data_IF_822238519991
#
_entry.id   IF_822238519991
#
_cell.length_a   1.000
_cell.length_b   1.000
_cell.length_c   1.000
_cell.angle_alpha   90.00
_cell.angle_beta   90.00
_cell.angle_gamma   90.00
#
_symmetry.space_group_name_H-M   'P 1'
#
loop_
_entity.id
_entity.type
_entity.pdbx_description
1 polymer ?
#
# COMPACT_ATOMS: atom_id res chain seq x y z
N UNK A 1 25.57 -3.47 -19.62
CA UNK A 1 24.12 -3.28 -19.10
C UNK A 1 23.67 -3.40 -17.53
N UNK A 2 25.06 -3.16 -17.09
CA UNK A 2 24.77 -2.95 -15.30
C UNK A 2 23.85 -2.40 -15.03
N UNK A 3 23.48 -0.80 -14.96
CA UNK A 3 22.63 -0.28 -14.38
C UNK A 3 21.24 -0.57 -14.97
N UNK A 4 20.95 -1.24 -15.87
CA UNK A 4 19.42 -1.62 -16.37
C UNK A 4 19.27 -2.49 -15.53
N UNK A 5 20.25 -3.34 -15.63
CA UNK A 5 19.73 -4.72 -14.70
C UNK A 5 19.92 -4.31 -13.34
N UNK A 6 20.70 -3.51 -12.51
CA UNK A 6 20.31 -3.03 -11.13
C UNK A 6 18.53 -2.30 -11.06
N UNK A 7 18.11 -1.40 -12.11
CA UNK A 7 17.36 -0.94 -12.26
C UNK A 7 15.69 -1.80 -12.25
N UNK A 8 16.05 -3.13 -12.95
CA UNK A 8 15.62 -4.30 -13.27
C UNK A 8 15.19 -4.84 -11.79
N UNK A 9 16.23 -5.71 -11.42
CA UNK A 9 16.33 -6.28 -9.97
C UNK A 9 15.61 -5.07 -8.99
N UNK A 10 16.08 -3.89 -8.84
CA UNK A 10 14.87 -3.30 -7.72
C UNK A 10 13.74 -3.27 -7.93
N UNK A 11 12.64 -2.99 -9.38
CA UNK A 11 11.72 -3.03 -9.69
C UNK A 11 10.88 -4.47 -9.54
N UNK A 12 11.57 -5.79 -9.94
CA UNK A 12 11.30 -7.06 -9.30
C UNK A 12 11.11 -7.62 -8.12
N UNK A 13 11.85 -6.63 -7.30
CA UNK A 13 12.10 -6.96 -5.43
C UNK A 13 10.68 -5.68 -5.09
N UNK A 14 10.73 -5.03 -5.63
CA UNK A 14 9.45 -4.21 -5.13
C UNK A 14 8.25 -4.47 -5.67
N UNK A 15 7.90 -5.62 -6.72
CA UNK A 15 6.82 -5.94 -6.77
C UNK A 15 6.84 -7.82 -6.41
N UNK A 16 7.77 -8.07 -6.11
CA UNK A 16 7.35 -9.63 -4.90
C UNK A 16 8.14 -10.81 -5.49
N UNK A 17 9.17 -10.22 -6.41
CA UNK A 17 10.32 -10.63 -6.78
C UNK A 17 11.57 -10.70 -6.47
N UNK A 18 12.20 -11.33 -5.74
CA UNK A 18 12.96 -11.47 -5.07
C UNK A 18 14.00 -11.43 -5.68
N UNK A 19 15.00 -10.27 -5.97
CA UNK A 19 16.07 -10.15 -7.51
C UNK A 19 17.53 -9.60 -6.84
N UNK A 20 18.31 -9.65 -6.79
CA UNK A 20 19.50 -9.15 -6.45
C UNK A 20 20.54 -9.04 -7.49
N UNK A 21 21.28 -8.29 -8.26
CA UNK A 21 22.29 -8.03 -9.40
C UNK A 21 23.32 -8.20 -8.67
N UNK A 22 24.53 -9.43 -10.16
CA UNK A 22 25.51 -10.00 -9.79
C UNK A 22 26.40 -9.20 -10.89
N UNK A 23 27.55 -8.52 -10.54
CA UNK A 23 28.39 -8.44 -11.55
C UNK A 23 29.41 -9.56 -11.99
N UNK A 24 29.41 -9.29 -13.50
CA UNK A 24 29.62 -10.80 -14.08
C UNK A 24 31.24 -10.37 -13.55
N UNK A 25 31.96 -9.89 -13.56
CA UNK A 25 33.56 -9.79 -13.47
C UNK A 25 34.08 -9.97 -11.68
N UNK A 26 32.70 -9.84 -10.81
CA UNK A 26 33.18 -10.77 -9.80
C UNK A 26 32.08 -11.41 -9.43
N UNK A 27 31.64 -12.33 -10.39
CA UNK A 27 31.07 -13.82 -10.12
C UNK A 27 32.36 -14.46 -10.12
N UNK A 28 32.71 -14.59 -10.80
CA UNK A 28 34.63 -15.51 -10.86
C UNK A 28 35.19 -15.56 -10.02
N UNK A 29 35.48 -14.40 -8.97
CA UNK A 29 36.22 -13.86 -8.12
C UNK A 29 34.85 -14.21 -6.92
N UNK A 30 34.35 -15.06 -6.53
CA UNK A 30 33.63 -15.47 -5.39
C UNK A 30 32.12 -15.05 -5.25
N UNK A 31 31.99 -14.36 -6.01
CA UNK A 31 30.22 -13.65 -6.02
C UNK A 31 28.97 -14.61 -6.40
N UNK A 32 29.39 -15.91 -7.21
CA UNK A 32 28.92 -16.61 -7.53
C UNK A 32 28.15 -17.47 -6.69
N UNK A 33 29.00 -17.51 -5.56
CA UNK A 33 27.98 -18.02 -4.64
C UNK A 33 27.15 -17.67 -3.89
N UNK A 34 26.42 -16.03 -4.66
CA UNK A 34 25.21 -15.87 -4.25
C UNK A 34 23.92 -16.73 -5.14
N UNK A 35 24.52 -17.21 -6.34
CA UNK A 35 23.09 -17.95 -7.11
C UNK A 35 23.03 -19.38 -6.39
N UNK A 36 21.90 -19.96 -6.26
CA UNK A 36 20.84 -21.44 -6.22
C UNK A 36 20.77 -22.08 -7.09
N UNK A 37 20.70 -23.49 -7.08
CA UNK A 37 20.25 -24.23 -8.00
C UNK A 37 18.62 -23.87 -8.91
N UNK A 38 17.79 -23.13 -7.71
CA UNK A 38 16.53 -22.69 -8.24
C UNK A 38 16.63 -21.46 -8.43
N UNK A 39 17.70 -20.68 -8.51
CA UNK A 39 17.29 -19.64 -9.22
C UNK A 39 17.41 -19.44 -10.66
N UNK A 40 16.98 -18.40 -11.24
CA UNK A 40 17.11 -18.20 -12.74
C UNK A 40 18.08 -16.80 -12.79
N UNK A 41 18.95 -16.71 -13.37
CA UNK A 41 19.94 -16.15 -14.10
C UNK A 41 19.33 -15.54 -15.33
N UNK A 42 18.81 -13.57 -14.56
CA UNK A 42 18.50 -12.76 -15.78
C UNK A 42 19.57 -12.29 -16.71
N UNK A 43 20.42 -12.87 -17.82
CA UNK A 43 21.62 -12.65 -18.60
C UNK A 43 21.53 -11.04 -19.08
N UNK A 44 21.95 -10.42 -19.50
CA UNK A 44 21.40 -8.84 -19.75
C UNK A 44 22.96 -8.64 -21.13
N UNK A 45 22.69 -9.12 -22.15
CA UNK A 45 23.33 -8.37 -23.21
C UNK A 45 23.02 -7.96 -25.07
N UNK A 46 22.94 -6.89 -24.85
CA UNK A 46 22.00 -6.42 -26.40
C UNK A 46 22.61 -7.16 -27.52
N UNK A 47 24.38 -7.33 -27.56
CA UNK A 47 24.85 -8.30 -28.83
C UNK A 47 24.57 -9.82 -28.71
N UNK A 48 24.28 -10.08 -27.00
CA UNK A 48 25.01 -11.63 -26.81
C UNK A 48 25.76 -12.13 -26.53
N UNK A 49 27.04 -11.23 -27.08
CA UNK A 49 28.72 -11.88 -27.34
C UNK A 49 29.18 -11.03 -26.13
N UNK A 50 28.96 -10.53 -25.07
CA UNK A 50 29.68 -10.16 -24.07
C UNK A 50 30.90 -10.68 -22.89
N UNK A 51 32.09 -10.87 -23.75
CA UNK A 51 32.90 -12.04 -22.76
C UNK A 51 32.65 -12.46 -21.64
N UNK A 52 32.41 -11.54 -20.96
CA UNK A 52 32.42 -11.11 -19.16
C UNK A 52 30.82 -12.13 -18.76
N UNK A 53 29.89 -11.94 -20.18
CA UNK A 53 29.13 -12.69 -19.54
C UNK A 53 28.67 -14.09 -19.66
N UNK A 54 29.64 -13.98 -21.35
CA UNK A 54 29.38 -15.89 -21.68
C UNK A 54 30.69 -16.23 -20.76
N UNK A 55 31.53 -15.60 -20.48
CA UNK A 55 32.56 -16.68 -19.11
C UNK A 55 32.11 -17.31 -18.08
N UNK A 56 30.84 -16.91 -17.48
CA UNK A 56 30.23 -16.87 -16.21
C UNK A 56 29.30 -18.18 -16.49
N UNK A 57 28.84 -18.33 -17.66
CA UNK A 57 27.50 -19.00 -18.14
C UNK A 57 27.95 -20.92 -17.63
N UNK A 58 29.79 -21.27 -18.36
CA UNK A 58 29.81 -22.46 -17.44
C UNK A 58 29.73 -23.12 -15.87
N UNK A 59 29.44 -21.29 -15.27
CA UNK A 59 29.89 -22.28 -13.57
C UNK A 59 28.13 -22.06 -13.26
N UNK A 60 27.40 -20.96 -14.13
CA UNK A 60 26.25 -20.75 -13.73
C UNK A 60 25.32 -22.39 -13.92
N UNK A 61 25.35 -22.90 -15.05
CA UNK A 61 25.10 -23.96 -15.72
C UNK A 61 25.28 -25.48 -14.86
N UNK A 62 26.30 -25.23 -14.04
CA UNK A 62 27.03 -26.25 -13.22
C UNK A 62 26.29 -26.29 -11.53
N UNK A 63 26.05 -24.97 -10.97
CA UNK A 63 24.85 -24.73 -10.12
C UNK A 63 23.96 -25.09 -10.42
N UNK A 64 23.06 -25.24 -11.29
CA UNK A 64 22.13 -25.84 -11.84
C UNK A 64 20.96 -24.64 -11.76
N UNK A 65 20.91 -23.47 -12.09
CA UNK A 65 20.46 -22.26 -12.05
C UNK A 65 19.81 -22.43 -13.82
N UNK A 66 18.52 -21.77 -13.75
CA UNK A 66 18.43 -21.90 -15.19
C UNK A 66 18.65 -20.48 -15.64
N UNK A 67 19.09 -20.11 -17.22
CA UNK A 67 18.85 -18.82 -17.83
C UNK A 67 18.24 -18.70 -19.04
N UNK A 68 18.13 -17.12 -18.50
CA UNK A 68 16.95 -16.43 -19.31
C UNK A 68 17.92 -15.30 -19.96
N UNK A 69 17.62 -15.62 -21.44
CA UNK A 69 18.87 -13.94 -21.93
C UNK A 69 17.71 -12.89 -22.55
N UNK A 70 18.17 -11.92 -21.96
CA UNK A 70 17.80 -10.87 -22.64
C UNK A 70 18.86 -10.22 -23.73
N UNK A 71 18.16 -9.90 -24.89
CA UNK A 71 19.35 -9.63 -25.74
C UNK A 71 18.57 -9.37 -27.00
N UNK A 72 19.17 -8.57 -27.77
CA UNK A 72 18.77 -8.02 -29.10
C UNK A 72 19.00 -8.86 -30.90
N UNK A 73 19.94 -10.11 -29.72
CA UNK A 73 20.54 -10.75 -31.32
C UNK A 73 20.17 -12.13 -30.84
N UNK A 74 18.92 -13.01 -31.62
CA UNK A 74 18.58 -14.52 -31.80
C UNK A 74 19.33 -15.46 -31.66
N UNK A 75 20.57 -15.54 -32.61
CA UNK A 75 21.54 -16.43 -33.14
C UNK A 75 22.25 -16.44 -32.21
N UNK A 76 22.93 -15.26 -30.98
CA UNK A 76 23.74 -15.29 -30.30
C UNK A 76 24.57 -16.04 -28.94
N UNK A 77 25.56 -15.85 -28.66
CA UNK A 77 26.14 -17.38 -28.03
C UNK A 77 25.76 -17.05 -26.92
N UNK A 78 25.34 -16.08 -26.09
CA UNK A 78 24.52 -15.90 -24.13
C UNK A 78 23.07 -16.50 -25.27
N UNK A 79 22.07 -16.05 -26.36
CA UNK A 79 20.87 -16.84 -26.39
C UNK A 79 20.78 -18.31 -27.40
N UNK A 80 22.24 -19.31 -27.40
CA UNK A 80 22.42 -20.12 -27.90
C UNK A 80 22.13 -21.04 -26.58
N UNK A 81 23.10 -20.93 -25.23
CA UNK A 81 23.52 -21.15 -24.10
C UNK A 81 22.23 -20.72 -22.98
N UNK A 82 21.24 -20.20 -23.29
CA UNK A 82 20.11 -20.17 -22.29
C UNK A 82 18.71 -20.80 -22.53
N UNK A 83 18.03 -21.15 -21.42
CA UNK A 83 17.20 -21.94 -21.72
C UNK A 83 15.84 -21.54 -21.79
N UNK A 84 16.20 -19.93 -21.74
CA UNK A 84 14.78 -19.30 -22.49
C UNK A 84 15.54 -17.50 -22.95
N UNK A 85 15.09 -17.00 -24.20
CA UNK A 85 15.63 -15.94 -24.72
C UNK A 85 13.85 -14.94 -24.75
N UNK A 86 14.56 -13.33 -24.31
CA UNK A 86 13.48 -12.65 -24.07
C UNK A 86 13.87 -11.59 -25.43
N UNK A 87 13.87 -11.63 -26.71
CA UNK A 87 14.39 -10.74 -28.11
C UNK A 87 13.89 -9.64 -27.92
N UNK A 88 15.13 -8.74 -27.51
CA UNK A 88 14.76 -7.15 -27.82
C UNK A 88 15.80 -6.00 -28.85
N UNK A 89 15.23 -6.89 -30.68
CA UNK A 89 16.33 -6.30 -31.39
C UNK A 89 15.73 -4.72 -31.24
N UNK A 90 16.49 -3.80 -31.75
CA UNK A 90 16.93 -2.43 -31.75
C UNK A 90 17.80 -2.05 -33.02
N UNK A 91 17.46 -1.74 -34.41
CA UNK A 91 18.20 -1.82 -35.44
C UNK A 91 19.01 -0.54 -35.46
N UNK A 92 18.61 0.64 -34.70
CA UNK A 92 19.05 1.90 -34.43
C UNK A 92 19.34 2.74 -33.35
N UNK A 93 20.14 3.11 -32.65
CA UNK A 93 20.21 4.01 -31.74
C UNK A 93 20.06 5.55 -32.39
N UNK A 94 20.11 6.31 -31.13
CA UNK A 94 19.82 7.64 -31.56
C UNK A 94 20.94 8.32 -31.86
N UNK A 95 22.39 7.65 -31.24
CA UNK A 95 23.70 8.10 -31.33
C UNK A 95 23.74 8.32 -33.17
N UNK A 96 24.18 9.07 -34.03
CA UNK A 96 24.35 9.27 -35.64
C UNK A 96 25.69 7.93 -35.63
N UNK A 97 26.15 7.42 -35.19
CA UNK A 97 27.43 6.52 -35.29
C UNK A 97 26.61 5.23 -34.85
N UNK A 98 25.41 4.86 -34.06
CA UNK A 98 25.16 3.58 -33.77
C UNK A 98 25.98 2.71 -32.87
N UNK A 99 26.78 3.71 -32.08
CA UNK A 99 27.68 2.81 -31.33
C UNK A 99 27.09 3.28 -29.69
N UNK A 100 26.80 4.29 -29.25
CA UNK A 100 26.68 4.39 -28.02
C UNK A 100 25.00 3.67 -27.52
N UNK A 101 25.04 3.14 -26.65
CA UNK A 101 23.51 2.70 -26.38
C UNK A 101 22.88 3.31 -25.70
N UNK A 102 21.51 3.85 -26.36
CA UNK A 102 20.27 4.48 -26.13
C UNK A 102 19.06 3.79 -26.31
N UNK A 103 18.58 3.65 -27.27
CA UNK A 103 17.41 2.80 -27.60
C UNK A 103 17.17 1.27 -27.33
N UNK A 104 18.61 0.93 -27.11
CA UNK A 104 18.86 -0.42 -26.91
C UNK A 104 18.77 -0.45 -25.36
N UNK A 105 19.60 0.25 -24.53
CA UNK A 105 18.96 0.15 -23.09
C UNK A 105 17.53 0.69 -22.60
N UNK A 106 16.84 1.54 -23.42
CA UNK A 106 15.92 1.82 -23.19
C UNK A 106 14.54 0.93 -23.40
N UNK A 107 15.13 -0.02 -24.36
CA UNK A 107 14.43 -0.97 -24.63
C UNK A 107 14.24 -1.84 -23.78
N UNK A 108 15.79 -2.38 -23.44
CA UNK A 108 15.88 -3.61 -22.23
C UNK A 108 14.80 -2.96 -20.51
N UNK A 109 15.12 -1.41 -20.60
CA UNK A 109 14.74 -1.09 -19.34
C UNK A 109 13.16 -1.75 -19.48
N UNK A 110 12.20 -1.13 -20.56
CA UNK A 110 10.86 -1.17 -20.53
C UNK A 110 10.67 -2.34 -20.30
N UNK A 111 11.10 -3.21 -21.36
CA UNK A 111 10.54 -4.88 -21.17
C UNK A 111 11.13 -5.47 -19.55
N UNK A 112 11.92 -5.17 -19.44
CA UNK A 112 12.00 -5.31 -17.59
C UNK A 112 11.53 -4.90 -16.62
N UNK A 113 10.82 -3.71 -16.82
CA UNK A 113 9.51 -3.22 -16.58
C UNK A 113 8.25 -4.29 -16.49
N UNK A 114 8.15 -4.69 -17.93
CA UNK A 114 6.68 -5.16 -18.28
C UNK A 114 7.23 -6.75 -18.23
N UNK A 115 8.34 -7.68 -17.85
CA UNK A 115 7.99 -9.05 -16.82
C UNK A 115 7.92 -8.61 -15.52
N UNK A 116 8.21 -7.61 -14.88
CA UNK A 116 7.84 -7.74 -13.46
C UNK A 116 6.60 -7.31 -13.46
N UNK A 117 5.92 -6.25 -14.05
CA UNK A 117 4.10 -6.30 -14.20
C UNK A 117 3.80 -7.85 -14.46
N UNK A 118 4.40 -8.54 -15.18
CA UNK A 118 3.56 -9.75 -15.63
C UNK A 118 4.05 -10.91 -14.99
N UNK A 119 5.33 -10.95 -13.86
CA UNK A 119 5.42 -11.48 -12.71
C UNK A 119 4.23 -11.10 -11.59
N UNK A 120 4.23 -10.27 -11.52
CA UNK A 120 3.32 -9.54 -10.13
C UNK A 120 1.78 -10.06 -10.45
N UNK A 121 1.35 -10.02 -11.47
CA UNK A 121 0.31 -10.49 -12.17
C UNK A 121 -0.03 -11.63 -12.21
N UNK A 122 1.00 -12.65 -12.53
CA UNK A 122 0.44 -14.18 -12.58
C UNK A 122 1.04 -14.88 -11.22
N UNK A 123 1.32 -14.17 -10.22
CA UNK A 123 1.74 -14.63 -8.64
C UNK A 123 0.37 -13.87 -8.14
N UNK A 124 0.04 -13.21 -8.55
CA UNK A 124 -1.53 -12.39 -7.80
C UNK A 124 -0.87 -11.56 -6.66
N UNK A 125 0.26 -10.90 -6.64
CA UNK A 125 0.62 -9.90 -6.11
C UNK A 125 -0.42 -8.60 -5.85
N UNK A 126 -0.86 -8.45 -4.48
CA UNK A 126 -1.97 -7.55 -4.28
C UNK A 126 -1.16 -6.31 -3.86
N UNK A 127 -2.00 -5.43 -3.64
CA UNK A 127 -1.70 -3.72 -2.76
C UNK A 127 -1.14 -4.31 -1.61
N UNK A 128 -1.72 -5.05 -0.82
CA UNK A 128 -1.25 -5.24 0.77
C UNK A 128 0.16 -5.88 0.67
N UNK A 129 0.94 -6.58 -0.09
CA UNK A 129 1.90 -7.27 -0.52
C UNK A 129 2.98 -6.21 -0.39
N UNK A 130 2.21 -5.34 -1.20
CA UNK A 130 3.37 -3.77 -2.18
C UNK A 130 3.64 -3.14 -0.39
N UNK A 131 2.43 -3.31 0.06
CA UNK A 131 3.03 -1.91 1.52
C UNK A 131 3.55 -2.84 2.49
N UNK A 132 3.48 -3.92 3.01
CA UNK A 132 4.53 -4.74 3.67
C UNK A 132 6.29 -4.31 2.90
N UNK A 133 6.27 -4.47 1.32
CA UNK A 133 7.40 -4.68 0.92
C UNK A 133 7.69 -2.57 1.20
N UNK A 134 7.38 -2.20 1.36
CA UNK A 134 7.11 -0.73 1.41
C UNK A 134 6.84 0.29 2.60
N UNK A 135 7.22 -0.51 3.70
CA UNK A 135 6.88 -0.14 5.51
C UNK A 135 7.29 1.49 5.39
N UNK A 136 8.54 2.02 5.11
CA UNK A 136 8.78 3.42 4.88
C UNK A 136 7.75 4.37 4.25
N UNK A 137 7.81 3.73 2.82
CA UNK A 137 7.19 4.50 2.09
C UNK A 137 5.62 4.99 2.39
N UNK A 138 5.28 6.59 1.92
CA UNK A 138 4.01 7.16 1.74
C UNK A 138 2.80 6.39 1.51
N UNK A 139 2.91 4.94 0.35
CA UNK A 139 2.31 3.85 0.03
C UNK A 139 1.65 2.97 1.28
N UNK A 140 3.04 2.19 2.10
CA UNK A 140 3.18 1.61 3.12
C UNK A 140 2.48 1.82 3.95
N UNK A 141 2.72 2.98 4.41
CA UNK A 141 2.05 3.24 5.46
C UNK A 141 0.60 3.84 5.30
N UNK A 142 0.06 4.42 4.60
CA UNK A 142 -0.77 4.65 4.42
C UNK A 142 -2.16 3.32 4.46
N UNK A 143 -1.65 2.14 3.67
CA UNK A 143 -1.93 1.22 3.80
C UNK A 143 -2.11 0.24 5.01
N UNK A 144 -1.45 0.50 5.66
CA UNK A 144 -1.12 -0.94 6.86
C UNK A 144 -1.73 0.31 8.29
N UNK A 145 -1.89 1.19 8.42
CA UNK A 145 -2.91 2.57 9.23
C UNK A 145 -4.02 1.55 9.45
N UNK A 146 -4.10 0.97 11.33
CA UNK A 146 -5.61 0.68 11.53
C UNK A 146 -6.68 1.86 11.95
N UNK A 147 -7.67 1.86 12.09
CA UNK A 147 -8.85 2.43 13.11
C UNK A 147 -7.96 2.78 14.32
N UNK A 148 -7.66 1.85 14.94
CA UNK A 148 -7.14 2.10 15.92
C UNK A 148 -6.05 2.67 16.38
N UNK A 149 -5.41 2.90 15.36
CA UNK A 149 -4.24 4.18 15.73
C UNK A 149 -4.42 5.41 15.23
N UNK A 150 -5.64 5.77 14.61
CA UNK A 150 -5.84 6.82 14.56
C UNK A 150 -7.37 7.39 15.21
N UNK A 151 -7.93 7.10 15.49
CA UNK A 151 -9.16 6.91 16.74
C UNK A 151 -8.64 7.61 17.46
N UNK A 152 -9.83 8.70 18.30
CA UNK A 152 -9.98 9.31 19.69
C UNK A 152 -10.06 8.45 20.56
N UNK A 153 -9.67 8.06 21.81
CA UNK A 153 -9.55 7.31 23.02
C UNK A 153 -9.60 8.00 23.92
N UNK A 154 -9.82 7.50 25.33
CA UNK A 154 -10.13 7.84 26.67
C UNK A 154 -11.15 8.99 26.37
N UNK A 155 -10.29 10.54 27.47
CA UNK A 155 -10.24 11.36 27.62
C UNK A 155 -11.05 12.46 25.55
N UNK A 156 -11.29 11.96 24.89
CA UNK A 156 -11.33 12.67 23.33
C UNK A 156 -12.17 11.71 23.10
N UNK A 157 -12.86 10.83 23.59
CA UNK A 157 -14.17 9.94 23.31
C UNK A 157 -15.13 10.43 23.81
N UNK A 158 -16.15 11.34 23.22
CA UNK A 158 -17.15 12.03 23.80
C UNK A 158 -18.13 10.74 24.22
N UNK A 159 -18.60 10.52 25.22
CA UNK A 159 -19.89 8.85 25.52
C UNK A 159 -20.61 10.06 26.43
N UNK A 160 -21.80 9.14 26.50
CA UNK A 160 -22.59 9.89 27.64
C UNK A 160 -23.64 8.09 27.60
N UNK A 161 -24.36 7.85 28.67
CA UNK A 161 -25.92 6.62 28.87
C UNK A 161 -26.73 7.20 27.86
N UNK A 162 -27.53 6.58 27.40
CA UNK A 162 -28.91 6.60 26.52
C UNK A 162 -30.01 7.20 27.26
N UNK A 163 -30.08 7.19 29.10
CA UNK A 163 -31.04 8.07 29.41
C UNK A 163 -30.24 9.30 29.96
N UNK A 164 -29.18 10.09 29.30
CA UNK A 164 -28.57 11.02 29.37
C UNK A 164 -29.56 12.67 28.50
N UNK A 165 -29.50 13.76 28.91
CA UNK A 165 -30.01 14.68 28.20
C UNK A 165 -28.63 15.46 27.20
N UNK A 166 -29.47 15.93 26.43
CA UNK A 166 -28.99 17.11 25.47
C UNK A 166 -27.90 17.68 26.08
N UNK A 167 -27.88 18.28 27.10
CA UNK A 167 -27.16 19.11 28.22
C UNK A 167 -25.81 18.21 27.93
N UNK A 168 -26.09 16.88 28.81
CA UNK A 168 -24.60 15.82 29.09
C UNK A 168 -24.02 15.64 28.01
N UNK A 169 -24.70 15.80 26.78
CA UNK A 169 -24.29 15.17 25.23
C UNK A 169 -23.19 16.39 24.97
N UNK A 170 -24.02 17.44 25.41
CA UNK A 170 -23.08 18.94 24.95
C UNK A 170 -21.31 18.87 25.37
N UNK A 171 -21.97 19.29 27.31
CA UNK A 171 -20.54 18.54 27.60
C UNK A 171 -19.80 17.75 27.49
N UNK A 172 -20.57 16.84 27.31
CA UNK A 172 -18.99 15.69 26.67
C UNK A 172 -18.25 15.88 25.48
N UNK A 173 -18.92 16.15 24.63
CA UNK A 173 -18.54 16.83 23.20
C UNK A 173 -17.53 18.36 23.64
N UNK A 174 -18.01 19.08 24.38
CA UNK A 174 -17.02 19.77 24.92
C UNK A 174 -15.79 19.51 25.32
N UNK A 175 -16.35 19.01 26.35
CA UNK A 175 -14.78 18.00 26.58
C UNK A 175 -14.04 17.66 26.32
N UNK A 176 -14.33 16.88 24.64
CA UNK A 176 -13.83 15.69 24.57
C UNK A 176 -13.18 16.07 22.96
N UNK A 177 -13.53 17.55 22.66
CA UNK A 177 -12.95 18.85 21.60
C UNK A 177 -13.55 17.73 20.29
N UNK A 178 -14.48 17.38 20.87
CA UNK A 178 -15.48 16.17 19.17
C UNK A 178 -16.40 17.01 19.15
N UNK A 179 -16.93 16.76 17.53
CA UNK A 179 -18.22 17.22 16.77
C UNK A 179 -19.28 16.30 16.87
N UNK A 180 -19.11 15.02 17.44
CA UNK A 180 -20.07 14.16 17.75
C UNK A 180 -19.80 13.40 19.21
N UNK A 181 -20.50 12.93 19.60
CA UNK A 181 -20.78 11.84 20.98
C UNK A 181 -21.78 10.64 21.12
N UNK A 182 -20.90 9.47 20.77
CA UNK A 182 -21.64 8.20 21.14
C UNK A 182 -22.73 8.29 21.99
N UNK A 183 -23.98 7.48 22.24
CA UNK A 183 -24.67 7.44 23.20
C UNK A 183 -24.94 6.00 23.63
N UNK A 184 -24.23 5.27 24.58
CA UNK A 184 -24.17 3.85 25.41
C UNK A 184 -25.25 3.67 25.99
N UNK A 185 -25.83 1.78 25.91
CA UNK A 185 -26.05 1.58 27.24
C UNK A 185 -25.39 1.31 28.59
N UNK A 186 -25.85 0.89 29.36
CA UNK A 186 -25.67 0.02 30.44
C UNK A 186 -24.62 -0.70 30.92
N UNK A 187 -24.26 -1.25 29.67
CA UNK A 187 -23.78 -2.63 29.05
C UNK A 187 -22.50 -1.79 28.65
N UNK A 188 -22.53 -0.27 28.03
CA UNK A 188 -21.00 0.33 27.28
C UNK A 188 -21.86 -0.20 25.47
N UNK A 189 -22.38 -0.86 25.19
CA UNK A 189 -22.89 -1.06 23.89
C UNK A 189 -23.42 0.53 23.22
N UNK A 190 -23.23 0.38 21.74
CA UNK A 190 -23.66 1.32 20.75
C UNK A 190 -24.81 1.65 20.90
N UNK A 191 -25.86 2.93 20.92
CA UNK A 191 -26.70 3.09 20.71
C UNK A 191 -27.53 3.82 19.86
N UNK A 192 -26.81 4.85 19.80
CA UNK A 192 -26.50 5.88 18.81
C UNK A 192 -25.78 7.24 18.70
N UNK A 193 -25.91 7.87 17.67
CA UNK A 193 -24.79 9.33 17.84
C UNK A 193 -25.34 10.12 17.86
N UNK A 194 -25.09 11.34 18.25
CA UNK A 194 -25.26 13.01 18.02
C UNK A 194 -24.70 13.27 17.95
N UNK A 195 -24.51 14.74 17.05
CA UNK A 195 -23.37 15.41 16.51
C UNK A 195 -23.70 16.90 16.58
N UNK A 196 -23.12 17.72 15.86
CA UNK A 196 -23.04 19.71 16.32
C UNK A 196 -24.48 19.21 15.11
N UNK A 197 -24.23 19.11 13.51
CA UNK A 197 -25.26 19.24 12.46
C UNK A 197 -26.52 18.91 13.43
N UNK A 198 -26.49 17.75 14.01
CA UNK A 198 -27.95 16.95 14.76
C UNK A 198 -28.87 18.49 15.78
N UNK A 199 -27.59 19.00 16.67
CA UNK A 199 -27.66 20.20 17.49
C UNK A 199 -28.55 21.65 17.03
N UNK A 200 -27.51 21.50 15.69
CA UNK A 200 -28.36 23.27 14.98
C UNK A 200 -29.55 22.70 14.47
N UNK A 201 -29.76 21.64 13.66
CA UNK A 201 -30.67 20.99 12.94
C UNK A 201 -32.22 21.22 14.26
N UNK A 202 -31.74 20.88 15.26
CA UNK A 202 -32.94 20.96 16.59
C UNK A 202 -33.14 22.34 17.00
N UNK A 203 -31.81 23.07 17.32
CA UNK A 203 -32.34 24.69 17.02
C UNK A 203 -32.94 25.53 16.62
N UNK A 204 -33.01 24.80 15.13
CA UNK A 204 -33.42 25.64 13.82
C UNK A 204 -35.67 25.42 14.08
N UNK A 205 -35.53 24.15 14.34
CA UNK A 205 -36.47 23.64 14.03
C UNK A 205 -37.48 23.21 15.20
N UNK A 206 -37.08 23.71 16.86
CA UNK A 206 -37.70 23.39 17.60
C UNK A 206 -37.48 24.85 18.42
N UNK A 207 -38.42 25.46 18.78
CA UNK A 207 -38.52 26.94 19.81
C UNK A 207 -38.69 26.16 21.43
N UNK A 208 -37.71 26.53 22.43
CA UNK A 208 -37.90 25.84 23.57
C UNK A 208 -36.46 25.22 24.48
N UNK A 209 -37.05 24.80 25.29
CA UNK A 209 -35.79 24.23 26.82
C UNK A 209 -35.10 22.40 25.49
N UNK A 210 -34.49 23.27 24.87
CA UNK A 210 -33.87 21.64 23.69
C UNK A 210 -32.68 20.87 25.10
N UNK A 211 -32.04 21.70 25.83
CA UNK A 211 -31.21 21.29 26.59
C UNK A 211 -31.45 20.14 27.66
N UNK A 212 -32.66 20.31 28.12
CA UNK A 212 -33.60 19.25 28.85
C UNK A 212 -34.13 17.83 28.17
N UNK A 213 -34.55 17.61 26.78
CA UNK A 213 -34.23 16.50 26.19
C UNK A 213 -33.62 15.28 26.66
N UNK A 214 -34.58 14.55 26.46
CA UNK A 214 -33.69 12.85 26.51
C UNK A 214 -32.96 12.58 25.18
N UNK A 215 -31.76 12.07 25.08
CA UNK A 215 -30.83 12.30 24.08
C UNK A 215 -31.15 11.14 23.12
N UNK A 216 -32.02 10.49 24.02
CA UNK A 216 -32.70 8.64 22.86
C UNK A 216 -34.11 9.39 21.76
N UNK A 217 -34.51 10.80 22.51
CA UNK A 217 -35.50 11.29 21.27
C UNK A 217 -35.31 12.11 20.23
N UNK A 218 -33.84 12.39 20.15
CA UNK A 218 -33.26 13.43 19.01
C UNK A 218 -31.78 12.51 18.38
N UNK A 219 -31.20 11.34 19.19
CA UNK A 219 -29.94 10.86 18.42
C UNK A 219 -30.70 10.08 17.13
N UNK A 220 -29.34 9.96 16.59
CA UNK A 220 -29.54 9.03 14.94
C UNK A 220 -29.64 7.47 15.48
N UNK A 221 -30.44 6.64 15.44
CA UNK A 221 -30.11 5.25 15.93
C UNK A 221 -29.64 4.71 14.78
N UNK A 222 -28.60 3.71 14.97
CA UNK A 222 -27.77 2.96 14.19
C UNK A 222 -26.81 3.44 12.91
N UNK A 223 -26.12 4.47 13.91
CA UNK A 223 -24.82 5.23 13.43
C UNK A 223 -23.91 4.27 12.17
N UNK A 224 -23.64 4.61 11.49
CA UNK A 224 -22.27 3.98 10.41
C UNK A 224 -20.97 4.02 11.42
N UNK A 225 -20.80 2.84 11.54
CA UNK A 225 -19.41 2.33 12.60
C UNK A 225 -18.61 1.51 11.78
N UNK A 226 -17.18 1.96 12.34
CA UNK A 226 -16.29 0.92 12.23
C UNK A 226 -15.34 0.07 12.96
N UNK A 227 -14.46 -0.90 12.83
CA UNK A 227 -13.91 -1.54 14.06
C UNK A 227 -12.65 -0.94 13.63
N UNK A 228 -12.27 -1.35 14.98
CA UNK A 228 -11.11 -1.01 15.66
C UNK A 228 -9.64 -1.52 14.75
N UNK A 229 -10.06 -2.26 14.15
CA UNK A 229 -8.88 -3.36 13.73
C UNK A 229 -9.00 -3.37 11.45
N UNK A 230 -10.42 -2.68 11.40
CA UNK A 230 -10.34 -1.63 9.87
C UNK A 230 -9.02 -1.05 9.88
N UNK A 231 -8.88 -0.94 8.15
CA UNK A 231 -7.91 0.05 8.02
C UNK A 231 -8.43 1.24 7.72
N UNK A 232 -7.65 2.20 7.57
CA UNK A 232 -7.68 3.23 7.82
C UNK A 232 -8.09 4.23 6.00
N UNK A 233 -7.84 3.47 5.52
CA UNK A 233 -8.20 3.96 4.02
C UNK A 233 -9.76 3.11 3.37
N UNK A 234 -10.39 2.61 4.82
CA UNK A 234 -11.61 2.33 4.35
C UNK A 234 -12.34 3.24 5.52
N UNK A 235 -12.25 4.03 6.13
CA UNK A 235 -12.32 5.17 7.12
C UNK A 235 -12.97 6.27 6.07
N UNK A 236 -11.88 6.08 4.86
CA UNK A 236 -11.80 7.66 3.80
C UNK A 236 -12.91 6.97 3.08
N UNK A 237 -13.37 5.94 2.23
CA UNK A 237 -14.32 5.54 1.69
C UNK A 237 -15.55 5.66 1.94
N UNK A 238 -15.73 5.63 3.41
CA UNK A 238 -16.71 5.96 3.97
C UNK A 238 -17.07 7.43 3.99
N UNK A 239 -16.02 8.24 4.18
CA UNK A 239 -16.35 9.70 4.68
C UNK A 239 -16.80 10.25 3.12
N UNK A 240 -15.95 9.71 1.72
CA UNK A 240 -16.36 10.10 0.65
C UNK A 240 -17.81 9.89 0.17
N UNK A 241 -18.51 8.34 0.57
CA UNK A 241 -19.84 8.06 0.24
C UNK A 241 -20.77 8.51 1.37
N UNK A 242 -20.21 8.94 2.63
CA UNK A 242 -21.64 9.06 3.72
C UNK A 242 -21.89 11.06 3.88
N UNK A 243 -21.09 11.80 3.43
CA UNK A 243 -20.67 13.30 3.61
C UNK A 243 -20.76 13.39 5.23
N UNK A 244 -20.43 13.05 6.09
CA UNK A 244 -19.95 12.80 7.53
C UNK A 244 -18.38 13.42 8.25
N UNK A 245 -18.29 13.69 9.09
CA UNK A 245 -17.40 14.42 9.72
C UNK A 245 -16.48 13.09 10.53
N UNK A 246 -17.71 12.69 11.48
CA UNK A 246 -17.68 11.86 12.30
C UNK A 246 -17.66 10.35 12.77
N UNK A 247 -16.89 9.38 12.58
CA UNK A 247 -17.40 8.34 12.54
C UNK A 247 -16.93 7.32 14.21
N UNK A 248 -17.90 6.76 14.52
CA UNK A 248 -18.01 5.54 15.76
C UNK A 248 -17.35 4.30 15.04
N UNK A 249 -16.35 4.12 16.58
CA UNK A 249 -15.52 2.92 16.59
C UNK A 249 -15.88 1.76 17.36
N UNK A 250 -16.55 0.47 17.02
CA UNK A 250 -16.76 -0.24 18.41
C UNK A 250 -15.76 -1.70 17.99
N UNK A 251 -15.94 -2.78 19.41
CA UNK A 251 -15.63 -4.00 19.00
C UNK A 251 -16.31 -4.75 19.06
N UNK A 252 -15.45 -6.21 18.77
CA UNK A 252 -16.74 -7.13 18.53
C UNK A 252 -18.06 -7.25 18.92
N UNK A 253 -18.16 -6.79 20.15
CA UNK A 253 -19.24 -7.22 20.91
C UNK A 253 -20.14 -5.72 20.83
N UNK A 254 -19.62 -5.11 19.66
CA UNK A 254 -20.76 -3.18 19.42
C UNK A 254 -20.15 -2.52 20.39
N UNK A 255 -19.33 -2.83 21.72
CA UNK A 255 -19.14 -1.72 22.35
C UNK A 255 -18.47 -0.75 21.24
N UNK A 256 -18.62 1.09 22.08
CA UNK A 256 -18.12 2.05 21.66
C UNK A 256 -16.58 1.98 22.43
N UNK A 257 -15.26 1.95 21.57
CA UNK A 257 -14.41 1.81 21.73
C UNK A 257 -13.44 3.43 21.42
N UNK A 258 -14.00 4.06 20.36
CA UNK A 258 -13.14 5.34 19.61
C UNK A 258 -13.96 6.12 19.02
N UNK A 259 -13.74 7.16 18.25
CA UNK A 259 -14.26 7.80 17.45
C UNK A 259 -13.00 8.43 16.24
N UNK A 260 -13.17 8.20 15.18
CA UNK A 260 -12.00 9.29 13.87
C UNK A 260 -12.93 9.78 13.72
N UNK A 261 -12.36 11.39 13.96
CA UNK A 261 -12.93 12.60 12.88
C UNK A 261 -12.15 13.08 12.24
N UNK A 262 -12.55 13.30 10.62
CA UNK A 262 -12.14 13.57 9.75
C UNK A 262 -11.00 14.57 9.56
N UNK A 263 -10.53 15.23 10.49
CA UNK A 263 -9.78 16.52 10.78
C UNK A 263 -8.74 16.36 11.51
N UNK A 264 -8.74 14.68 12.45
CA UNK A 264 -7.40 14.21 12.43
C UNK A 264 -6.27 13.43 11.51
N UNK A 265 -7.28 13.26 10.33
CA UNK A 265 -6.42 12.59 8.87
C UNK A 265 -5.30 13.03 8.96
N UNK A 266 -5.16 14.57 8.67
CA UNK A 266 -3.90 15.13 7.88
C UNK A 266 -2.84 15.04 9.10
N UNK A 267 -3.21 14.69 10.20
CA UNK A 267 -1.66 14.61 11.24
C UNK A 267 -1.02 13.69 10.86
N UNK A 268 -1.82 12.10 10.28
CA UNK A 268 -1.56 10.56 9.72
C UNK A 268 -1.16 10.44 8.78
N UNK A 269 -0.91 11.90 7.71
CA UNK A 269 -0.74 11.79 6.60
C UNK A 269 -1.34 10.76 5.77
N UNK A 270 -2.70 10.77 6.16
CA UNK A 270 -3.72 9.73 5.16
C UNK A 270 -4.33 10.58 4.27
N UNK A 271 -4.34 12.13 4.41
CA UNK A 271 -5.18 12.61 3.25
C UNK A 271 -3.66 13.95 2.96
#
# INVERSE_FOLDING_TARGET
>A
CFHVGQKISATLSSTGSPSVTLHPSQALHGDIGILGGNDILLALSHSGESAEILEILPAVKRVGAKIVAMTGAAASALARSSDAVILIPVRREACPFNLAPTASTTAMLAVGDALAIVLLEARGFRREDFAKLHPGGAIGRTLLLRVADIMRKDKRLACVNIRAKVKDAILAMTSARAGAVGIVDASGKLAGIFTDGDLRRLITQRRGAIAHLPIRAVMTRAPITVRAQDLAVEVLKIYEEHTIDDLLVVDGQCRLVGLVDIQDLPKFKIL
#
